data_IF_983782899238
#
_entry.id   IF_983782899238
#
_cell.length_a   1.000
_cell.length_b   1.000
_cell.length_c   1.000
_cell.angle_alpha   90.00
_cell.angle_beta   90.00
_cell.angle_gamma   90.00
#
_symmetry.space_group_name_H-M   'P 1'
#
loop_
_entity.id
_entity.type
_entity.pdbx_description
1 polymer ?
#
# COMPACT_ATOMS: atom_id res chain seq x y z
N UNK A 1 -24.72 38.65 20.16
CA UNK A 1 -25.16 37.23 20.49
C UNK A 1 -26.39 37.09 19.77
N UNK A 2 -26.35 35.82 19.15
CA UNK A 2 -27.44 35.47 17.94
C UNK A 2 -28.70 35.07 18.71
N UNK A 3 -29.49 35.41 18.73
CA UNK A 3 -31.16 34.88 19.05
C UNK A 3 -31.15 33.53 18.41
N UNK A 4 -31.12 32.21 19.08
CA UNK A 4 -31.53 31.22 17.87
C UNK A 4 -32.86 30.92 17.44
N UNK A 5 -33.97 31.78 18.59
CA UNK A 5 -34.85 31.45 18.59
C UNK A 5 -35.93 32.79 17.08
N UNK A 6 -35.19 33.19 16.52
CA UNK A 6 -35.29 34.17 15.35
C UNK A 6 -34.40 33.26 13.87
N UNK A 7 -33.64 32.48 13.89
CA UNK A 7 -33.46 31.69 13.09
C UNK A 7 -34.30 30.93 12.52
N UNK A 8 -34.00 30.47 11.20
CA UNK A 8 -34.95 29.08 10.76
C UNK A 8 -33.65 28.21 10.18
N UNK A 9 -34.26 26.89 10.18
CA UNK A 9 -33.33 25.72 9.45
C UNK A 9 -32.85 25.99 8.16
N UNK A 10 -33.35 26.92 7.50
CA UNK A 10 -33.01 27.28 5.97
C UNK A 10 -31.96 28.41 5.99
N UNK A 11 -32.06 29.08 7.17
CA UNK A 11 -30.70 30.18 7.28
C UNK A 11 -29.40 29.41 8.07
N UNK A 12 -29.59 28.45 9.06
CA UNK A 12 -28.89 27.80 9.49
C UNK A 12 -28.21 27.12 8.47
N UNK A 13 -28.46 26.05 7.72
CA UNK A 13 -28.14 25.36 6.56
C UNK A 13 -27.46 26.52 5.82
N UNK A 14 -27.64 27.44 5.20
CA UNK A 14 -27.34 28.62 4.23
C UNK A 14 -25.88 29.18 5.20
N UNK A 15 -26.05 29.05 6.78
CA UNK A 15 -24.69 29.47 7.36
C UNK A 15 -23.90 28.44 7.44
N UNK A 16 -24.24 27.53 8.05
CA UNK A 16 -23.30 26.43 8.00
C UNK A 16 -22.26 26.07 6.57
N UNK A 17 -23.09 25.86 5.71
CA UNK A 17 -22.55 25.68 3.82
C UNK A 17 -21.40 27.11 4.18
N UNK A 18 -21.73 28.60 4.12
CA UNK A 18 -20.86 29.24 4.44
C UNK A 18 -19.99 29.29 5.06
N UNK A 19 -19.74 28.48 6.32
CA UNK A 19 -19.11 28.90 7.25
C UNK A 19 -19.10 29.71 8.21
N UNK A 20 -20.01 30.11 8.14
CA UNK A 20 -20.27 31.05 9.32
C UNK A 20 -20.48 30.78 10.76
N UNK A 21 -21.27 29.44 10.48
CA UNK A 21 -21.36 28.63 11.68
C UNK A 21 -20.94 27.06 11.43
N UNK A 22 -20.34 26.60 12.69
CA UNK A 22 -19.47 25.32 12.30
C UNK A 22 -20.27 24.44 13.11
N UNK A 23 -20.11 22.92 12.93
CA UNK A 23 -19.90 21.58 13.87
C UNK A 23 -20.01 21.43 15.25
N UNK A 24 -20.52 21.75 15.98
CA UNK A 24 -20.04 21.47 17.24
C UNK A 24 -20.38 19.94 17.77
N UNK A 25 -19.31 19.22 18.68
CA UNK A 25 -19.59 18.07 19.07
C UNK A 25 -20.77 18.39 20.16
N UNK A 26 -21.31 17.45 20.88
CA UNK A 26 -22.24 17.13 21.28
C UNK A 26 -21.18 16.95 23.00
N UNK A 27 -21.38 17.29 23.59
CA UNK A 27 -20.45 16.91 25.39
C UNK A 27 -21.09 15.76 25.92
N UNK A 28 -22.07 15.77 25.46
CA UNK A 28 -23.43 15.07 26.84
C UNK A 28 -24.10 14.01 26.67
N UNK A 29 -23.65 13.42 24.80
CA UNK A 29 -24.22 12.49 24.36
C UNK A 29 -24.26 11.40 24.21
N UNK A 30 -24.43 10.40 24.22
CA UNK A 30 -24.02 9.28 24.38
C UNK A 30 -24.82 8.00 23.27
N UNK A 31 -25.51 9.00 22.94
CA UNK A 31 -26.27 8.42 21.46
C UNK A 31 -25.91 8.31 20.02
N UNK A 32 -25.63 7.02 19.85
CA UNK A 32 -24.80 6.84 17.94
C UNK A 32 -25.02 8.35 16.95
N UNK A 33 -26.12 8.56 16.92
CA UNK A 33 -26.57 9.71 15.84
C UNK A 33 -25.72 11.08 15.91
N UNK A 34 -25.49 11.59 17.20
CA UNK A 34 -24.62 12.63 17.76
C UNK A 34 -22.91 12.22 17.54
N UNK A 35 -22.37 11.08 17.37
CA UNK A 35 -20.97 10.72 17.41
C UNK A 35 -20.90 10.81 15.78
N UNK A 36 -21.67 10.58 15.08
CA UNK A 36 -21.55 9.51 13.45
C UNK A 36 -22.41 10.59 12.42
N UNK A 37 -23.42 11.37 13.35
CA UNK A 37 -24.33 11.79 11.80
C UNK A 37 -24.86 13.41 12.05
N UNK A 38 -24.69 13.85 13.20
CA UNK A 38 -25.47 14.83 13.68
C UNK A 38 -24.51 15.47 14.15
N UNK A 39 -24.72 16.70 14.37
CA UNK A 39 -23.64 17.47 15.12
C UNK A 39 -24.77 18.68 15.76
N UNK A 40 -24.18 19.53 16.47
CA UNK A 40 -24.69 20.74 17.15
C UNK A 40 -23.87 21.53 16.61
N UNK A 41 -25.00 23.23 16.29
CA UNK A 41 -24.43 23.90 15.34
C UNK A 41 -23.79 24.94 16.12
N UNK A 42 -22.81 25.97 15.93
CA UNK A 42 -22.10 26.89 16.70
C UNK A 42 -21.43 27.99 16.03
N UNK A 43 -20.89 28.66 16.59
CA UNK A 43 -20.17 29.66 15.73
C UNK A 43 -18.70 29.72 16.81
N UNK A 44 -17.70 30.32 15.92
CA UNK A 44 -16.63 31.32 16.28
C UNK A 44 -16.74 32.05 16.76
N UNK A 45 -16.43 32.61 18.18
CA UNK A 45 -15.96 34.45 18.30
C UNK A 45 -14.71 34.81 18.24
N UNK A 46 -14.57 36.08 18.18
CA UNK A 46 -13.60 36.80 17.88
C UNK A 46 -12.26 36.10 18.70
N UNK A 47 -12.56 35.74 19.79
CA UNK A 47 -11.17 35.14 20.50
C UNK A 47 -10.62 33.46 20.41
N UNK A 48 -11.65 32.93 18.88
CA UNK A 48 -11.29 31.60 18.66
C UNK A 48 -12.64 30.84 19.72
N UNK A 49 -13.27 31.17 20.56
CA UNK A 49 -13.93 30.14 21.65
C UNK A 49 -15.23 29.50 20.91
N UNK A 50 -15.69 28.52 20.86
CA UNK A 50 -16.47 27.60 20.38
C UNK A 50 -18.08 27.84 21.12
N UNK A 51 -18.86 28.75 20.60
CA UNK A 51 -20.51 28.87 21.09
C UNK A 51 -21.70 28.25 20.48
N UNK A 52 -22.47 26.97 21.28
CA UNK A 52 -23.34 26.37 20.75
C UNK A 52 -24.47 27.48 20.52
N UNK A 53 -25.39 27.15 19.23
CA UNK A 53 -26.53 27.75 19.15
C UNK A 53 -27.42 26.81 19.67
N UNK A 54 -27.88 27.35 20.82
CA UNK A 54 -28.46 26.44 21.06
C UNK A 54 -30.25 26.12 20.45
N UNK A 55 -30.51 25.23 20.49
CA UNK A 55 -31.75 24.64 20.02
C UNK A 55 -31.64 24.10 18.29
N UNK A 56 -30.35 23.99 18.21
CA UNK A 56 -30.26 23.35 16.97
C UNK A 56 -28.59 22.13 16.68
N UNK A 57 -29.57 21.38 15.50
CA UNK A 57 -28.26 20.54 15.16
C UNK A 57 -28.62 20.61 13.54
N UNK A 58 -27.20 19.88 13.11
CA UNK A 58 -27.60 19.41 11.62
C UNK A 58 -26.84 18.39 11.24
N UNK A 59 -27.56 17.69 9.96
CA UNK A 59 -26.63 16.93 9.85
C UNK A 59 -25.15 17.02 8.69
N UNK A 60 -24.42 16.12 9.20
CA UNK A 60 -22.83 16.65 8.76
C UNK A 60 -22.68 16.16 7.13
N UNK A 61 -23.39 15.09 6.63
CA UNK A 61 -23.54 15.27 4.95
C UNK A 61 -24.01 16.03 4.45
N UNK A 62 -25.82 16.46 4.80
CA UNK A 62 -26.13 17.16 3.98
C UNK A 62 -26.83 18.73 4.33
N UNK A 63 -25.85 19.05 5.63
CA UNK A 63 -26.01 20.45 6.36
C UNK A 63 -27.91 21.19 6.54
N UNK A 64 -28.58 19.72 6.39
CA UNK A 64 -30.15 19.83 6.84
C UNK A 64 -29.88 20.45 8.15
N UNK A 65 -30.70 21.28 8.65
CA UNK A 65 -31.03 22.01 9.91
C UNK A 65 -32.09 21.69 10.73
N UNK A 66 -31.99 20.85 11.72
CA UNK A 66 -32.99 20.56 12.56
C UNK A 66 -33.14 21.44 13.92
N UNK A 67 -34.41 21.87 14.53
CA UNK A 67 -34.99 22.01 15.46
C UNK A 67 -34.76 21.51 16.58
N UNK A 68 -33.80 21.44 17.72
CA UNK A 68 -33.94 20.20 18.83
C UNK A 68 -35.08 20.44 20.02
N UNK A 69 -35.61 21.20 20.03
CA UNK A 69 -36.55 21.56 20.83
C UNK A 69 -37.67 23.16 20.74
N UNK A 70 -38.78 23.27 21.31
CA UNK A 70 -39.43 24.36 20.54
C UNK A 70 -38.68 26.05 21.29
N UNK A 71 -39.37 26.79 20.90
CA UNK A 71 -39.26 28.40 21.04
C UNK A 71 -39.27 28.34 22.73
N UNK A 72 -38.78 29.35 23.52
CA UNK A 72 -39.55 29.67 24.63
C UNK A 72 -40.88 29.85 24.84
N UNK A 73 -41.50 29.30 25.85
CA UNK A 73 -42.82 29.96 25.70
C UNK A 73 -42.61 31.29 27.23
N UNK A 74 -43.43 31.90 27.56
CA UNK A 74 -43.67 32.80 28.14
C UNK A 74 -43.23 32.50 29.70
N UNK A 75 -43.07 30.97 30.10
CA UNK A 75 -42.44 30.76 31.31
C UNK A 75 -40.72 30.06 31.31
N UNK A 76 -40.07 30.62 29.87
CA UNK A 76 -39.12 30.22 29.67
C UNK A 76 -38.69 28.83 29.27
N UNK A 77 -39.31 27.85 29.79
CA UNK A 77 -39.52 26.09 29.23
C UNK A 77 -39.43 26.40 27.93
N UNK A 78 -38.93 25.28 27.63
CA UNK A 78 -38.58 24.51 26.04
C UNK A 78 -38.74 22.99 26.41
N UNK A 79 -39.58 22.74 25.37
CA UNK A 79 -40.04 21.09 24.93
C UNK A 79 -39.10 20.67 23.66
N UNK A 80 -38.40 19.62 24.20
CA UNK A 80 -37.34 18.76 23.44
C UNK A 80 -38.83 17.81 22.37
N UNK A 81 -38.04 18.32 20.83
CA UNK A 81 -38.76 17.64 19.73
C UNK A 81 -38.11 15.85 19.47
N UNK A 82 -37.39 15.41 20.45
CA UNK A 82 -36.84 14.34 20.29
C UNK A 82 -35.80 13.86 19.10
N UNK A 83 -35.77 12.82 19.00
CA UNK A 83 -34.64 12.65 17.68
C UNK A 83 -35.26 11.56 16.58
N UNK A 84 -36.32 11.52 16.33
CA UNK A 84 -37.38 10.87 15.65
C UNK A 84 -37.24 11.38 14.19
N UNK A 85 -37.42 12.92 13.78
CA UNK A 85 -37.13 13.53 12.44
C UNK A 85 -35.32 13.49 12.23
N UNK A 86 -34.80 13.39 13.03
CA UNK A 86 -33.08 13.30 12.57
C UNK A 86 -32.77 11.88 12.68
N UNK A 87 -33.34 10.87 12.88
CA UNK A 87 -32.97 9.51 12.33
C UNK A 87 -33.79 9.37 10.71
N UNK A 88 -35.28 9.26 10.86
CA UNK A 88 -35.77 9.42 9.42
C UNK A 88 -34.98 10.17 8.42
N UNK A 89 -34.36 11.26 9.07
CA UNK A 89 -32.86 12.22 7.62
C UNK A 89 -32.31 10.98 7.50
N UNK A 90 -31.48 10.34 8.35
CA UNK A 90 -30.60 9.82 8.39
C UNK A 90 -30.18 8.94 7.60
N UNK A 91 -31.59 7.75 7.84
CA UNK A 91 -31.30 6.67 7.15
C UNK A 91 -31.96 7.14 5.66
N UNK A 92 -32.80 8.45 5.23
CA UNK A 92 -32.72 8.92 3.48
C UNK A 92 -31.60 9.29 3.25
N UNK A 93 -30.51 10.03 4.25
CA UNK A 93 -29.56 10.98 3.33
C UNK A 93 -28.45 9.75 3.44
N UNK A 94 -28.21 9.15 3.93
CA UNK A 94 -27.43 7.88 3.75
C UNK A 94 -27.64 7.20 2.50
N UNK A 95 -29.01 6.60 2.24
CA UNK A 95 -29.27 6.20 0.90
C UNK A 95 -28.76 7.16 -0.53
N UNK A 96 -29.53 8.20 -0.02
CA UNK A 96 -29.10 9.41 -0.81
C UNK A 96 -28.27 10.07 -1.26
N UNK A 97 -27.13 10.12 -0.64
CA UNK A 97 -25.59 10.00 -0.81
C UNK A 97 -24.84 9.19 -1.51
N UNK A 98 -25.18 8.16 -1.17
CA UNK A 98 -24.30 6.83 -1.62
C UNK A 98 -25.23 6.25 -2.80
N UNK A 99 -26.15 6.66 -3.64
CA UNK A 99 -26.50 6.19 -4.92
C UNK A 99 -27.11 6.96 -5.74
N UNK A 100 -26.20 7.33 -6.74
CA UNK A 100 -26.63 8.25 -8.34
C UNK A 100 -28.16 7.87 -8.72
N UNK A 101 -28.93 8.22 -8.74
CA UNK A 101 -30.20 8.42 -9.36
C UNK A 101 -30.34 8.78 -10.97
N UNK A 102 -30.68 8.01 -11.44
CA UNK A 102 -30.87 7.80 -13.19
C UNK A 102 -32.85 7.77 -12.78
N UNK A 103 -32.90 8.64 -13.81
CA UNK A 103 -34.68 9.14 -13.78
C UNK A 103 -35.16 9.49 -15.32
N UNK A 104 -35.50 8.81 -16.00
CA UNK A 104 -36.09 9.33 -17.59
C UNK A 104 -37.34 9.50 -17.41
N UNK A 105 -37.69 10.59 -18.24
CA UNK A 105 -39.21 11.25 -18.58
C UNK A 105 -40.47 10.59 -18.23
N UNK A 106 -41.19 11.43 -17.79
CA UNK A 106 -42.55 11.91 -18.03
C UNK A 106 -43.35 13.50 -18.22
N UNK A 107 -43.52 14.07 -19.27
CA UNK A 107 -44.26 15.55 -19.36
C UNK A 107 -45.74 14.94 -18.84
N UNK A 108 -46.35 16.30 -18.73
CA UNK A 108 -47.58 16.99 -18.94
C UNK A 108 -47.48 18.96 -18.61
N UNK A 109 -47.62 19.57 -19.48
CA UNK A 109 -48.18 21.27 -19.26
C UNK A 109 -49.04 21.67 -18.77
N UNK A 110 -48.86 23.23 -19.35
CA UNK A 110 -48.56 24.15 -18.45
C UNK A 110 -49.60 25.07 -17.39
N UNK A 111 -49.35 25.95 -16.37
CA UNK A 111 -50.25 27.01 -16.41
C UNK A 111 -49.21 28.37 -15.74
N UNK A 112 -49.67 29.56 -16.72
CA UNK A 112 -48.87 31.00 -16.63
C UNK A 112 -48.81 31.31 -15.09
N UNK A 113 -47.72 32.22 -15.32
CA UNK A 113 -47.89 33.49 -14.63
C UNK A 113 -46.68 34.28 -14.52
N UNK A 114 -46.31 35.67 -14.68
CA UNK A 114 -46.03 36.48 -13.77
C UNK A 114 -44.16 36.46 -14.01
N UNK A 115 -43.30 37.92 -14.72
CA UNK A 115 -42.11 37.94 -14.89
C UNK A 115 -41.52 38.35 -13.79
N UNK A 116 -40.93 37.46 -12.87
CA UNK A 116 -40.38 37.93 -11.62
C UNK A 116 -38.82 37.60 -12.16
N UNK A 117 -38.23 38.96 -12.13
CA UNK A 117 -36.58 39.07 -12.18
C UNK A 117 -36.09 38.24 -11.52
N UNK A 118 -35.57 37.44 -12.17
CA UNK A 118 -34.01 36.21 -11.09
C UNK A 118 -33.25 37.18 -11.16
N UNK A 119 -33.30 37.72 -9.58
CA UNK A 119 -31.46 37.74 -9.63
C UNK A 119 -30.33 36.77 -9.45
N UNK A 120 -29.48 37.25 -10.15
CA UNK A 120 -28.70 36.06 -10.29
C UNK A 120 -27.56 36.21 -8.61
N UNK A 121 -28.63 35.39 -7.80
CA UNK A 121 -27.04 34.63 -7.23
C UNK A 121 -27.30 33.41 -6.67
N UNK A 122 -27.44 32.47 -7.74
CA UNK A 122 -27.42 31.17 -7.68
C UNK A 122 -26.69 30.42 -8.81
N UNK A 123 -25.19 30.84 -8.73
CA UNK A 123 -24.43 29.59 -9.41
C UNK A 123 -24.70 28.70 -8.40
N UNK A 124 -25.44 27.51 -8.90
CA UNK A 124 -25.82 26.37 -7.37
C UNK A 124 -24.46 26.08 -7.51
N UNK A 125 -23.87 25.72 -6.76
CA UNK A 125 -22.58 24.22 -6.93
C UNK A 125 -23.51 23.07 -7.42
N UNK A 126 -23.98 22.86 -8.44
CA UNK A 126 -24.20 21.80 -9.21
C UNK A 126 -23.00 20.81 -8.87
N UNK A 127 -23.46 19.36 -8.64
CA UNK A 127 -23.30 18.71 -9.13
C UNK A 127 -23.26 18.30 -10.52
N UNK A 128 -22.69 19.51 -11.56
CA UNK A 128 -22.89 19.63 -12.80
C UNK A 128 -22.02 18.36 -13.17
N UNK A 129 -23.04 16.85 -13.56
CA UNK A 129 -22.18 16.15 -14.56
C UNK A 129 -21.44 16.96 -15.42
N UNK A 130 -20.21 16.99 -15.34
CA UNK A 130 -19.60 17.18 -16.73
C UNK A 130 -20.00 16.74 -17.99
N UNK A 131 -19.99 17.67 -18.67
CA UNK A 131 -20.74 17.28 -20.10
C UNK A 131 -19.98 16.16 -20.53
N UNK A 132 -20.26 15.34 -21.62
CA UNK A 132 -19.63 14.28 -21.91
C UNK A 132 -18.21 14.03 -22.29
N UNK A 133 -18.54 15.51 -23.49
CA UNK A 133 -16.92 16.07 -23.99
C UNK A 133 -16.01 16.45 -22.87
N UNK A 134 -16.42 17.18 -21.61
CA UNK A 134 -15.66 17.76 -20.86
C UNK A 134 -14.91 16.20 -19.88
N UNK A 135 -16.20 15.45 -19.52
CA UNK A 135 -15.30 13.85 -18.51
C UNK A 135 -14.31 13.58 -19.99
N UNK A 136 -14.46 13.40 -21.11
CA UNK A 136 -13.95 12.72 -22.11
C UNK A 136 -11.82 13.84 -22.03
N UNK A 137 -12.29 14.34 -22.05
CA UNK A 137 -11.12 15.50 -21.70
C UNK A 137 -10.21 15.21 -20.59
N UNK A 138 -10.98 15.17 -19.44
CA UNK A 138 -10.46 14.62 -18.34
C UNK A 138 -9.93 13.14 -17.98
N UNK A 139 -10.41 12.46 -18.50
CA UNK A 139 -10.12 11.16 -18.42
C UNK A 139 -8.58 11.04 -19.87
N UNK A 140 -8.59 11.66 -20.87
CA UNK A 140 -7.60 11.52 -21.53
C UNK A 140 -6.47 12.72 -20.95
N UNK A 141 -6.75 13.20 -19.97
CA UNK A 141 -5.53 14.09 -19.55
C UNK A 141 -5.31 13.24 -18.33
N UNK A 142 -5.82 13.00 -17.25
CA UNK A 142 -5.53 11.80 -16.29
C UNK A 142 -4.74 10.49 -16.97
N UNK A 143 -5.46 9.79 -18.00
CA UNK A 143 -4.79 9.10 -18.44
C UNK A 143 -3.08 9.39 -19.50
N UNK A 144 -3.28 10.98 -19.81
CA UNK A 144 -1.38 11.00 -20.37
C UNK A 144 -0.71 11.23 -18.75
N UNK A 145 -1.28 11.98 -17.99
CA UNK A 145 -0.93 12.28 -16.59
C UNK A 145 0.16 10.70 -15.99
N UNK A 146 -0.80 9.91 -16.45
CA UNK A 146 -0.68 7.90 -15.84
C UNK A 146 0.87 7.82 -16.99
N UNK A 147 0.50 7.62 -18.02
CA UNK A 147 1.20 7.12 -18.97
C UNK A 147 2.31 7.57 -19.92
N UNK A 148 2.25 9.11 -19.93
CA UNK A 148 3.39 9.61 -19.94
C UNK A 148 4.08 10.52 -19.35
N UNK A 149 3.33 10.29 -18.18
CA UNK A 149 4.43 11.03 -16.68
C UNK A 149 5.03 9.98 -15.97
N UNK A 150 4.67 8.51 -16.46
CA UNK A 150 5.11 7.31 -15.46
C UNK A 150 4.60 7.35 -14.24
N UNK A 151 3.51 8.06 -13.78
CA UNK A 151 2.64 7.91 -12.48
C UNK A 151 1.88 6.54 -12.29
N UNK A 152 2.20 5.61 -10.64
CA UNK A 152 1.47 5.06 -10.57
C UNK A 152 -0.21 5.71 -10.98
N UNK A 153 -1.38 4.45 -11.22
CA UNK A 153 -2.86 4.96 -11.23
C UNK A 153 -2.99 5.23 -9.69
N UNK A 154 -2.80 5.10 -8.53
CA UNK A 154 -2.95 5.08 -7.59
C UNK A 154 -2.58 7.21 -6.78
N UNK A 155 -1.89 7.70 -7.93
CA UNK A 155 -1.64 8.55 -7.80
C UNK A 155 -2.93 9.71 -8.01
N UNK A 156 -4.05 9.43 -9.01
CA UNK A 156 -4.84 9.81 -9.84
C UNK A 156 -5.47 10.19 -8.29
N UNK A 157 -5.88 8.81 -6.99
CA UNK A 157 -6.70 9.10 -5.77
C UNK A 157 -5.78 9.30 -4.75
N UNK A 158 -4.53 10.20 -4.95
CA UNK A 158 -3.66 10.54 -3.42
C UNK A 158 -4.70 12.25 -3.22
N UNK A 159 -4.52 12.18 -2.00
CA UNK A 159 -5.54 13.32 -1.38
C UNK A 159 -4.59 14.25 -1.88
N UNK A 160 -3.29 14.42 -1.62
CA UNK A 160 -2.25 15.43 -2.15
C UNK A 160 -2.30 16.24 -3.21
N UNK A 161 -2.61 15.03 -4.20
CA UNK A 161 -2.69 15.26 -5.39
C UNK A 161 -3.96 16.50 -5.73
N UNK A 162 -5.07 15.35 -5.34
CA UNK A 162 -6.57 16.13 -5.30
C UNK A 162 -6.56 17.54 -4.48
N UNK A 163 -6.23 17.90 -3.56
CA UNK A 163 -5.88 18.90 -2.75
C UNK A 163 -5.35 19.83 -4.11
N UNK A 164 -4.02 19.98 -4.44
CA UNK A 164 -3.17 20.54 -5.55
C UNK A 164 -4.31 20.82 -5.80
N UNK A 165 -4.25 19.97 -7.21
CA UNK A 165 -5.78 20.32 -8.06
C UNK A 165 -6.43 20.81 -7.63
N UNK A 166 -7.43 20.72 -6.76
CA UNK A 166 -8.56 21.73 -6.37
C UNK A 166 -8.17 23.22 -5.71
N UNK A 167 -7.03 23.30 -5.38
CA UNK A 167 -6.36 24.62 -5.11
C UNK A 167 -6.23 25.49 -6.51
N UNK A 168 -5.92 24.61 -7.32
CA UNK A 168 -5.44 25.31 -8.77
C UNK A 168 -6.72 25.60 -9.34
N UNK A 169 -7.26 25.01 -9.19
CA UNK A 169 -9.43 24.90 -9.71
C UNK A 169 -9.67 26.43 -9.05
N UNK A 170 -9.74 26.22 -7.64
CA UNK A 170 -9.77 27.53 -6.72
C UNK A 170 -9.19 28.59 -7.39
N UNK A 171 -8.05 28.85 -7.23
CA UNK A 171 -7.47 30.25 -8.18
C UNK A 171 -7.73 30.49 -9.63
N UNK A 172 -7.96 29.72 -10.45
CA UNK A 172 -8.40 29.69 -11.77
C UNK A 172 -9.86 29.98 -11.90
N UNK A 173 -10.66 29.89 -10.83
CA UNK A 173 -11.95 30.27 -10.34
C UNK A 173 -11.94 31.44 -9.63
N UNK A 174 -10.92 32.04 -9.32
CA UNK A 174 -11.25 33.80 -8.47
C UNK A 174 -10.42 34.47 -9.88
N UNK A 175 -9.27 33.96 -10.16
CA UNK A 175 -8.44 34.94 -11.82
C UNK A 175 -8.91 34.69 -12.86
N UNK A 176 -9.84 33.62 -13.19
CA UNK A 176 -10.07 33.32 -14.69
C UNK A 176 -9.27 32.20 -15.37
N UNK A 177 -8.81 32.54 -16.53
CA UNK A 177 -8.26 31.44 -17.67
C UNK A 177 -6.06 31.96 -16.98
N UNK A 178 -6.09 31.20 -16.10
CA UNK A 178 -4.36 31.03 -16.02
C UNK A 178 -4.09 30.43 -16.88
N UNK A 179 -2.63 30.59 -17.13
CA UNK A 179 -1.52 29.11 -17.23
C UNK A 179 -0.90 28.39 -16.46
N UNK A 180 -1.08 26.99 -16.51
CA UNK A 180 -0.64 26.38 -15.41
C UNK A 180 0.69 26.43 -15.05
N UNK A 181 1.70 26.86 -15.91
CA UNK A 181 3.30 27.09 -15.23
C UNK A 181 3.38 28.24 -14.85
N UNK A 182 2.32 29.19 -15.06
CA UNK A 182 2.09 30.35 -14.20
C UNK A 182 2.48 30.68 -12.89
N UNK A 183 1.09 29.24 -12.62
CA UNK A 183 0.73 29.17 -10.77
C UNK A 183 1.55 28.29 -10.43
N UNK A 184 2.35 27.19 -10.85
CA UNK A 184 3.06 26.25 -10.49
C UNK A 184 4.72 26.48 -10.21
N UNK A 185 5.18 26.32 -8.59
CA UNK A 185 6.48 26.36 -8.45
C UNK A 185 7.05 25.41 -9.14
N UNK A 186 8.31 25.64 -9.52
CA UNK A 186 9.24 24.64 -9.95
C UNK A 186 9.77 23.74 -8.94
N UNK A 187 10.39 22.57 -8.67
CA UNK A 187 11.31 21.65 -8.11
C UNK A 187 11.77 22.32 -7.06
N UNK A 188 12.79 23.15 -7.34
CA UNK A 188 13.83 24.01 -6.49
C UNK A 188 13.00 24.70 -5.07
N UNK A 189 12.06 25.71 -5.70
CA UNK A 189 11.62 26.27 -4.75
C UNK A 189 10.40 25.45 -4.02
N UNK A 190 10.11 24.46 -4.38
CA UNK A 190 9.18 23.58 -3.39
C UNK A 190 10.29 23.14 -2.35
N UNK A 191 11.20 22.09 -2.84
CA UNK A 191 12.15 21.94 -2.16
C UNK A 191 13.07 22.65 -1.11
N UNK A 192 13.05 24.13 -1.48
CA UNK A 192 13.79 25.08 -0.33
C UNK A 192 12.60 25.61 0.70
N UNK A 193 11.07 25.48 0.35
CA UNK A 193 9.94 25.62 1.31
C UNK A 193 9.81 24.46 1.77
N UNK A 194 10.10 23.35 1.47
CA UNK A 194 9.79 21.84 2.56
C UNK A 194 10.92 22.20 3.42
N UNK A 195 11.83 22.18 3.46
CA UNK A 195 13.26 22.56 4.08
C UNK A 195 12.90 23.92 4.87
N UNK A 196 12.68 24.76 4.51
CA UNK A 196 11.88 25.68 5.67
C UNK A 196 11.09 25.03 6.71
N UNK A 197 9.89 24.66 5.81
CA UNK A 197 9.24 23.91 6.93
C UNK A 197 9.52 22.92 7.68
N UNK A 198 10.66 21.90 7.48
CA UNK A 198 10.36 21.31 7.95
C UNK A 198 11.57 21.20 9.44
N UNK A 199 12.19 22.35 9.48
CA UNK A 199 12.50 23.02 10.65
C UNK A 199 11.09 23.69 11.85
N UNK A 200 10.23 23.92 11.09
CA UNK A 200 9.11 24.21 11.76
C UNK A 200 8.19 23.12 12.40
N UNK A 201 7.96 22.07 11.42
CA UNK A 201 7.72 21.02 11.98
C UNK A 201 8.51 20.33 13.18
N UNK A 202 9.67 20.19 13.39
CA UNK A 202 10.40 19.36 13.64
C UNK A 202 10.28 20.31 15.43
N UNK A 203 10.54 21.73 15.31
CA UNK A 203 10.07 22.42 16.39
C UNK A 203 8.79 21.95 16.46
N UNK A 204 7.52 22.07 16.20
CA UNK A 204 6.35 21.81 16.73
C UNK A 204 6.31 20.24 17.38
N UNK A 205 6.85 19.07 16.92
CA UNK A 205 6.73 17.50 17.16
C UNK A 205 7.07 17.73 18.44
N UNK A 206 8.19 18.52 18.58
CA UNK A 206 9.42 18.70 20.13
C UNK A 206 8.13 19.34 21.09
N UNK A 207 7.83 20.19 20.73
CA UNK A 207 6.36 20.81 21.65
C UNK A 207 5.43 20.00 22.02
N UNK A 208 5.18 19.21 20.70
CA UNK A 208 3.77 17.97 21.17
C UNK A 208 4.64 16.74 22.05
N UNK A 209 5.58 16.84 22.32
CA UNK A 209 6.37 15.42 22.57
C UNK A 209 6.32 16.05 24.23
N UNK A 210 6.34 17.11 24.25
CA UNK A 210 6.89 17.71 25.65
C UNK A 210 6.08 17.41 27.04
N UNK A 211 4.76 17.38 26.60
CA UNK A 211 3.74 16.28 27.76
C UNK A 211 3.99 14.80 28.22
N UNK A 212 3.63 14.45 26.92
CA UNK A 212 3.62 12.71 26.85
C UNK A 212 5.46 12.46 27.26
N UNK A 213 6.43 13.39 26.91
CA UNK A 213 7.28 13.10 27.99
C UNK A 213 7.34 12.80 29.68
N UNK A 214 6.60 13.81 29.50
CA UNK A 214 6.81 14.22 31.18
C UNK A 214 5.95 13.78 31.97
N UNK A 215 4.79 12.77 31.35
CA UNK A 215 3.75 11.85 32.06
C UNK A 215 4.64 10.51 31.46
N UNK A 216 5.25 10.24 31.30
CA UNK A 216 6.20 8.66 30.90
C UNK A 216 5.30 8.03 29.68
N UNK A 217 4.66 8.54 28.85
CA UNK A 217 3.99 8.10 27.85
C UNK A 217 4.17 7.95 26.32
N UNK A 218 5.81 8.20 26.08
CA UNK A 218 6.02 7.99 24.88
C UNK A 218 7.18 6.25 24.71
N UNK A 219 6.85 6.05 23.92
CA UNK A 219 7.74 4.72 23.73
C UNK A 219 8.36 4.78 22.43
N UNK A 220 9.57 4.14 22.04
CA UNK A 220 10.32 4.16 20.66
C UNK A 220 10.26 2.78 19.75
N UNK A 221 10.18 3.02 18.12
CA UNK A 221 10.68 2.12 17.97
C UNK A 221 12.15 2.67 16.89
N UNK A 222 13.17 1.30 16.94
CA UNK A 222 13.92 1.76 15.91
C UNK A 222 14.07 0.55 15.09
N UNK A 223 14.01 0.70 13.96
CA UNK A 223 13.89 -0.65 12.84
C UNK A 223 15.23 -0.22 12.19
N UNK A 224 16.05 -1.35 11.55
CA UNK A 224 16.97 -1.14 10.74
C UNK A 224 16.44 -1.87 9.64
N UNK A 225 16.54 -1.79 7.99
CA UNK A 225 16.60 -2.20 7.04
C UNK A 225 17.23 -2.60 6.31
N UNK A 226 17.28 -3.14 4.84
CA UNK A 226 18.36 -2.65 4.06
C UNK A 226 17.35 -2.69 2.94
N UNK A 227 17.32 -1.86 1.47
CA UNK A 227 16.92 -2.28 0.27
C UNK A 227 17.98 -2.94 -0.50
N UNK A 228 17.52 -4.50 -0.97
CA UNK A 228 18.15 -5.43 -1.14
C UNK A 228 18.51 -4.83 -3.13
N UNK A 229 17.40 -4.17 -3.70
CA UNK A 229 17.66 -3.53 -5.06
C UNK A 229 18.90 -2.47 -5.11
N UNK A 230 18.56 -1.38 -4.07
CA UNK A 230 19.75 -0.22 -4.25
C UNK A 230 21.09 -0.68 -3.18
N UNK A 231 20.87 -1.78 -2.29
CA UNK A 231 22.06 -2.03 -1.78
C UNK A 231 22.55 -1.02 -0.32
N UNK A 232 21.25 0.05 -0.20
CA UNK A 232 21.00 0.74 0.93
C UNK A 232 20.41 0.45 2.02
N UNK A 233 21.36 1.08 2.92
CA UNK A 233 20.48 0.42 4.16
C UNK A 233 19.96 2.04 5.44
N UNK A 234 18.88 1.32 5.87
CA UNK A 234 18.31 2.84 6.26
C UNK A 234 17.69 2.38 7.94
N UNK A 235 17.80 3.42 8.50
CA UNK A 235 17.74 3.53 10.27
C UNK A 235 16.21 4.33 10.29
N UNK A 236 15.56 3.54 10.78
CA UNK A 236 14.24 4.45 10.98
C UNK A 236 13.76 4.52 12.40
N UNK A 237 13.75 5.84 13.04
CA UNK A 237 13.20 5.50 14.10
C UNK A 237 11.99 6.61 14.35
N UNK A 238 10.89 5.60 15.14
CA UNK A 238 10.04 6.32 15.21
C UNK A 238 9.37 6.54 16.67
N UNK A 239 8.84 7.22 17.41
CA UNK A 239 7.86 7.85 18.55
C UNK A 239 6.75 7.18 18.35
N UNK A 240 5.85 6.97 19.48
CA UNK A 240 4.72 6.76 19.59
C UNK A 240 4.29 7.13 20.93
N UNK A 241 3.36 7.87 21.13
CA UNK A 241 2.46 8.54 22.68
C UNK A 241 1.14 8.55 22.99
N UNK A 242 0.70 8.23 23.22
CA UNK A 242 -0.64 8.11 23.98
C UNK A 242 -0.88 9.89 25.00
N UNK A 243 -2.05 10.02 24.03
CA UNK A 243 -2.31 11.83 25.10
C UNK A 243 -3.48 11.87 25.76
N UNK A 244 -3.50 12.66 26.44
CA UNK A 244 -4.79 12.14 27.55
C UNK A 244 -6.32 11.88 27.04
N UNK A 245 -6.52 11.76 25.68
CA UNK A 245 -7.58 11.08 24.86
C UNK A 245 -7.47 9.43 24.59
N UNK A 246 -6.84 8.81 25.41
CA UNK A 246 -5.95 7.54 25.08
C UNK A 246 -5.98 7.21 23.49
N UNK A 247 -5.45 8.25 22.58
CA UNK A 247 -5.65 8.13 21.34
C UNK A 247 -3.80 7.95 21.08
N UNK A 248 -3.38 6.47 20.66
CA UNK A 248 -2.24 6.54 20.09
C UNK A 248 -1.69 7.13 18.73
N UNK A 249 -0.89 8.04 18.96
CA UNK A 249 -0.08 9.03 17.97
C UNK A 249 1.55 8.61 17.79
N UNK A 250 1.89 8.75 16.29
CA UNK A 250 3.37 8.08 15.93
C UNK A 250 3.73 9.08 14.82
N UNK A 251 5.24 9.82 14.88
CA UNK A 251 5.54 10.54 14.38
C UNK A 251 7.19 9.70 13.97
N UNK A 252 7.78 9.36 12.77
CA UNK A 252 8.74 9.33 12.32
C UNK A 252 9.95 10.09 12.33
N UNK A 253 10.64 10.27 13.38
CA UNK A 253 11.70 11.59 13.63
C UNK A 253 12.89 11.46 12.88
N UNK A 254 13.09 10.29 12.51
CA UNK A 254 14.70 10.09 11.62
C UNK A 254 14.33 8.61 10.73
N UNK A 255 14.30 8.94 9.41
CA UNK A 255 15.05 8.42 8.91
C UNK A 255 16.02 8.13 7.68
N UNK A 256 17.86 8.06 8.22
CA UNK A 256 19.04 7.90 8.33
C UNK A 256 19.57 6.70 7.30
N UNK A 257 19.99 7.21 6.17
CA UNK A 257 20.90 6.38 5.33
C UNK A 257 22.48 5.94 6.02
N UNK A 258 22.30 4.84 5.86
CA UNK A 258 23.49 3.89 6.52
C UNK A 258 24.50 3.03 5.52
N UNK A 259 25.73 3.78 5.06
CA UNK A 259 26.87 3.05 4.40
C UNK A 259 26.72 1.50 5.00
N UNK A 260 27.77 0.52 4.36
CA UNK A 260 27.54 -0.73 5.04
C UNK A 260 28.81 -0.75 5.81
N UNK A 261 29.97 0.25 5.96
CA UNK A 261 31.17 0.11 6.82
C UNK A 261 30.89 0.90 7.83
N UNK A 262 29.53 2.12 7.93
CA UNK A 262 29.10 2.58 8.94
C UNK A 262 27.52 2.11 9.56
N UNK A 263 27.58 0.71 9.25
CA UNK A 263 26.58 -0.25 10.28
C UNK A 263 27.27 -0.65 11.65
N UNK A 264 28.11 0.17 12.25
CA UNK A 264 28.84 -0.25 13.72
C UNK A 264 28.09 -0.42 14.87
N UNK A 265 27.90 -1.17 15.41
CA UNK A 265 27.41 -1.13 17.23
C UNK A 265 27.08 0.62 17.49
N UNK A 266 28.35 1.02 17.12
CA UNK A 266 29.15 2.05 17.99
C UNK A 266 28.17 3.71 16.94
N UNK A 267 28.28 3.42 15.66
CA UNK A 267 27.88 4.39 15.15
C UNK A 267 26.36 4.73 15.17
N UNK A 268 25.37 3.53 15.11
CA UNK A 268 23.98 3.23 15.33
C UNK A 268 23.94 3.72 16.62
N UNK A 269 24.70 3.28 17.74
CA UNK A 269 24.01 4.17 19.07
C UNK A 269 24.55 5.76 19.24
N UNK A 270 25.39 6.42 18.41
CA UNK A 270 25.37 7.58 18.24
C UNK A 270 24.25 8.20 17.85
N UNK A 271 24.12 7.54 16.61
CA UNK A 271 22.74 8.17 15.62
C UNK A 271 21.29 8.13 16.75
N UNK A 272 21.20 6.85 17.53
CA UNK A 272 20.22 6.94 18.21
C UNK A 272 20.31 8.30 19.36
N UNK A 273 21.38 7.86 19.89
CA UNK A 273 21.79 9.32 21.25
C UNK A 273 21.11 10.64 20.30
N UNK A 274 21.76 11.23 19.33
CA UNK A 274 21.68 12.08 18.72
C UNK A 274 20.58 12.18 18.60
N UNK A 275 19.40 11.18 18.23
CA UNK A 275 17.81 11.51 17.91
C UNK A 275 17.14 11.86 19.35
N UNK A 276 17.67 11.30 20.65
CA UNK A 276 17.52 11.18 21.99
C UNK A 276 17.72 12.92 22.00
N UNK A 277 18.88 13.37 22.17
CA UNK A 277 19.03 14.81 22.58
C UNK A 277 18.44 15.64 21.75
N UNK A 278 18.04 15.38 20.37
CA UNK A 278 17.67 16.32 19.49
C UNK A 278 16.39 16.54 20.17
N UNK A 279 14.87 15.58 20.51
CA UNK A 279 13.90 15.69 20.84
C UNK A 279 13.77 15.81 22.19
N UNK A 280 14.64 15.79 23.21
CA UNK A 280 15.02 15.85 24.89
C UNK A 280 14.10 14.56 25.18
N UNK A 281 14.49 13.50 24.80
CA UNK A 281 14.23 12.28 24.93
C UNK A 281 15.10 11.73 26.09
N UNK A 282 14.46 11.06 27.41
CA UNK A 282 14.97 10.28 28.05
C UNK A 282 15.22 8.78 27.86
N UNK A 283 16.82 8.51 28.15
CA UNK A 283 17.07 6.77 28.48
C UNK A 283 16.18 6.47 29.70
N UNK A 284 15.54 5.25 29.73
CA UNK A 284 15.21 4.61 30.94
C UNK A 284 13.83 4.85 30.97
N UNK A 285 13.12 6.00 30.42
CA UNK A 285 11.80 6.47 30.49
C UNK A 285 11.41 6.16 29.21
N UNK A 286 11.98 6.32 27.94
CA UNK A 286 11.62 5.70 26.88
C UNK A 286 11.65 4.40 26.51
N UNK A 287 10.85 3.76 26.47
CA UNK A 287 11.73 1.96 26.52
C UNK A 287 11.75 2.14 24.71
N UNK A 288 12.60 1.53 23.99
CA UNK A 288 12.50 1.44 22.68
C UNK A 288 12.68 0.03 22.03
N UNK A 289 12.21 -0.72 21.57
CA UNK A 289 11.57 -1.62 20.82
C UNK A 289 12.30 -1.59 19.56
N UNK A 290 13.29 -2.69 19.46
CA UNK A 290 14.16 -3.41 18.19
C UNK A 290 14.10 -4.53 17.78
N UNK A 291 14.39 -4.39 16.46
CA UNK A 291 15.23 -6.09 15.81
C UNK A 291 16.57 -6.42 17.04
N UNK A 292 16.40 -7.96 16.61
CA UNK A 292 17.69 -8.99 17.12
C UNK A 292 18.86 -8.60 16.04
N UNK A 293 18.98 -7.69 15.55
CA UNK A 293 20.16 -7.37 14.38
C UNK A 293 21.45 -7.23 15.53
N UNK A 294 22.24 -8.27 15.26
CA UNK A 294 23.49 -8.07 15.77
C UNK A 294 24.07 -6.91 16.41
N UNK A 295 24.42 -5.92 15.45
CA UNK A 295 25.05 -4.94 15.75
C UNK A 295 23.81 -3.78 16.90
N UNK A 296 22.65 -3.57 16.20
CA UNK A 296 21.40 -3.35 17.16
C UNK A 296 21.63 -4.00 18.01
N UNK A 297 21.39 -5.25 18.49
CA UNK A 297 21.62 -5.77 19.83
C UNK A 297 22.49 -5.08 20.75
N UNK A 298 23.97 -5.16 20.19
CA UNK A 298 25.67 -4.54 20.59
C UNK A 298 25.46 -3.19 20.59
N UNK A 299 24.98 -2.33 20.08
CA UNK A 299 24.75 -0.65 20.55
C UNK A 299 23.91 -0.70 21.70
N UNK A 300 22.72 -1.97 22.19
CA UNK A 300 22.12 -1.54 23.08
C UNK A 300 23.17 -1.76 24.38
N UNK A 301 24.10 -3.21 23.83
CA UNK A 301 25.16 -3.29 25.12
C UNK A 301 25.79 -2.49 25.86
N UNK A 302 26.05 -1.89 24.83
CA UNK A 302 27.30 -0.71 25.09
C UNK A 302 26.99 0.27 26.46
N UNK A 303 25.76 0.56 26.49
CA UNK A 303 24.79 1.63 27.28
C UNK A 303 24.22 0.81 29.06
N UNK A 304 23.88 -0.41 28.55
CA UNK A 304 22.86 -1.31 29.51
C UNK A 304 21.98 -0.38 29.14
N UNK A 305 21.02 0.06 28.47
CA UNK A 305 19.90 0.68 28.51
C UNK A 305 18.89 -0.03 27.92
N UNK A 306 17.19 0.04 28.51
CA UNK A 306 16.10 -0.68 28.71
C UNK A 306 15.97 -0.62 27.27
N UNK A 307 16.30 -1.77 26.62
CA UNK A 307 15.90 -2.51 25.52
C UNK A 307 15.17 -3.18 24.97
N UNK A 308 13.74 -3.46 24.45
CA UNK A 308 12.87 -4.47 24.08
C UNK A 308 12.95 -4.89 23.02
N UNK A 309 12.97 -6.43 23.25
CA UNK A 309 13.54 -7.20 21.69
C UNK A 309 11.76 -7.37 20.79
N UNK A 310 11.59 -6.86 19.64
CA UNK A 310 10.82 -6.98 18.62
C UNK A 310 10.17 -7.95 18.66
N UNK A 311 8.76 -8.03 18.97
CA UNK A 311 7.96 -9.65 19.32
C UNK A 311 7.84 -10.08 18.06
N UNK A 312 7.66 -9.07 16.87
CA UNK A 312 7.43 -9.61 15.23
C UNK A 312 9.04 -10.29 14.85
N UNK A 313 10.01 -10.03 15.28
CA UNK A 313 11.42 -10.53 14.84
C UNK A 313 11.70 -11.60 15.71
N UNK A 314 11.68 -11.60 16.89
CA UNK A 314 11.21 -12.36 17.97
C UNK A 314 10.73 -13.96 17.26
N UNK A 315 9.08 -13.81 16.97
CA UNK A 315 7.79 -14.84 16.20
C UNK A 315 8.53 -15.31 15.31
N UNK A 316 9.37 -14.55 14.21
CA UNK A 316 10.15 -14.91 12.71
C UNK A 316 11.53 -16.06 13.37
N UNK A 317 12.37 -15.26 14.17
CA UNK A 317 13.39 -16.37 14.47
C UNK A 317 12.93 -17.32 15.17
N UNK A 318 11.82 -17.56 15.92
CA UNK A 318 11.37 -18.61 16.49
C UNK A 318 11.13 -19.89 15.49
N UNK A 319 10.50 -19.42 14.76
CA UNK A 319 10.03 -19.71 13.19
C UNK A 319 10.83 -20.73 12.41
N UNK A 320 11.77 -19.82 12.18
CA UNK A 320 13.03 -20.14 11.45
C UNK A 320 13.72 -21.46 11.81
N UNK A 321 14.20 -21.07 13.31
CA UNK A 321 14.80 -22.08 14.34
C UNK A 321 13.65 -23.70 14.39
N UNK A 322 12.73 -23.22 14.41
CA UNK A 322 12.05 -24.52 14.37
C UNK A 322 12.26 -25.21 12.96
N UNK A 323 11.72 -24.13 11.75
CA UNK A 323 11.91 -24.62 10.86
C UNK A 323 13.41 -25.25 10.48
N UNK A 324 14.24 -24.94 10.50
CA UNK A 324 15.66 -25.40 10.11
C UNK A 324 16.06 -26.86 11.15
N UNK A 325 15.65 -26.43 12.52
CA UNK A 325 15.98 -27.82 13.04
C UNK A 325 15.11 -28.56 12.83
N UNK A 326 13.65 -28.61 12.22
CA UNK A 326 12.69 -29.95 11.29
C UNK A 326 13.85 -30.44 10.12
N UNK A 327 14.03 -29.60 9.26
CA UNK A 327 14.40 -29.90 7.78
C UNK A 327 16.03 -30.67 8.43
N UNK A 328 16.79 -30.01 9.39
CA UNK A 328 18.10 -30.95 9.98
C UNK A 328 17.91 -32.59 10.37
N UNK A 329 16.36 -33.18 11.01
CA UNK A 329 15.69 -34.17 11.77
C UNK A 329 15.10 -35.01 10.98
N UNK A 330 14.69 -34.39 9.95
CA UNK A 330 13.64 -34.98 8.85
C UNK A 330 13.86 -34.89 7.88
N UNK A 331 14.41 -36.54 6.83
CA UNK A 331 14.81 -36.33 5.67
C UNK A 331 13.93 -36.03 4.46
N UNK A 332 12.74 -36.45 5.03
CA UNK A 332 11.49 -36.12 4.36
C UNK A 332 11.25 -35.22 3.94
N UNK A 333 11.15 -34.15 5.38
CA UNK A 333 10.89 -32.53 4.99
C UNK A 333 11.75 -32.29 4.51
N UNK A 334 13.59 -32.62 4.58
CA UNK A 334 14.28 -31.56 3.69
C UNK A 334 14.31 -32.28 2.56
N UNK A 335 13.67 -33.41 1.99
CA UNK A 335 14.01 -33.22 0.28
C UNK A 335 12.63 -32.57 -0.15
N UNK A 336 11.59 -32.23 0.73
CA UNK A 336 10.54 -31.73 0.46
C UNK A 336 10.79 -30.36 0.04
N UNK A 337 11.71 -29.24 1.22
CA UNK A 337 11.99 -27.72 0.44
C UNK A 337 13.19 -27.91 -0.39
N UNK A 338 14.18 -28.85 -0.14
CA UNK A 338 14.61 -28.76 -1.38
C UNK A 338 14.25 -29.17 -2.77
N UNK A 339 13.00 -29.83 -3.25
CA UNK A 339 12.28 -29.84 -4.39
C UNK A 339 11.42 -28.49 -4.31
N UNK A 340 11.25 -27.84 -3.67
CA UNK A 340 10.38 -26.43 -3.39
C UNK A 340 11.85 -25.52 -4.29
N UNK A 341 12.57 -25.30 -3.38
CA UNK A 341 13.80 -24.17 -3.84
C UNK A 341 14.53 -24.84 -5.46
N UNK A 342 14.39 -26.09 -5.72
CA UNK A 342 14.31 -26.55 -7.01
C UNK A 342 13.85 -25.63 -7.74
N UNK A 343 11.99 -26.15 -7.63
CA UNK A 343 11.56 -25.72 -8.47
C UNK A 343 11.13 -24.35 -8.66
N UNK A 344 11.23 -23.37 -8.32
CA UNK A 344 11.53 -21.85 -8.07
C UNK A 344 12.55 -21.03 -8.47
N UNK A 345 13.66 -22.28 -8.56
CA UNK A 345 15.04 -21.91 -9.41
C UNK A 345 14.62 -22.02 -10.95
N UNK A 346 13.86 -23.04 -11.26
CA UNK A 346 13.81 -23.71 -12.70
C UNK A 346 12.36 -22.35 -12.83
N UNK A 347 11.78 -22.04 -11.94
CA UNK A 347 10.78 -20.79 -12.45
C UNK A 347 11.24 -19.84 -13.12
N UNK A 348 12.22 -19.24 -12.02
CA UNK A 348 13.05 -18.14 -11.89
C UNK A 348 13.97 -18.12 -13.26
N UNK A 349 14.28 -18.85 -14.19
CA UNK A 349 14.95 -18.95 -14.98
C UNK A 349 14.27 -17.90 -16.29
N UNK A 350 15.42 -17.47 -16.98
CA UNK A 350 15.38 -16.62 -17.81
C UNK A 350 14.39 -16.74 -19.29
N UNK A 351 13.52 -18.13 -18.95
CA UNK A 351 12.53 -18.79 -19.91
C UNK A 351 11.59 -17.95 -19.65
N UNK A 352 10.68 -16.85 -18.79
CA UNK A 352 10.00 -16.57 -18.80
C UNK A 352 8.88 -17.42 -18.23
N UNK A 353 9.18 -18.11 -17.44
CA UNK A 353 8.03 -19.45 -16.99
C UNK A 353 7.57 -18.66 -16.18
N UNK A 354 8.02 -17.39 -14.99
CA UNK A 354 7.00 -16.87 -14.11
C UNK A 354 5.76 -16.08 -14.43
N UNK A 355 5.77 -15.85 -15.62
CA UNK A 355 4.63 -14.89 -16.54
C UNK A 355 3.31 -15.82 -16.64
N UNK A 356 4.02 -16.71 -17.08
CA UNK A 356 2.84 -17.97 -17.23
C UNK A 356 2.21 -18.55 -16.33
N UNK A 357 2.57 -18.29 -15.02
CA UNK A 357 2.03 -18.61 -13.66
C UNK A 357 0.85 -17.77 -13.50
N UNK A 358 -0.26 -18.53 -12.59
CA UNK A 358 -1.35 -17.36 -12.50
C UNK A 358 -0.82 -16.49 -11.61
N UNK A 359 0.36 -16.82 -10.22
CA UNK A 359 0.88 -16.02 -9.10
C UNK A 359 2.61 -16.25 -9.52
N UNK A 360 2.99 -15.25 -9.48
CA UNK A 360 4.60 -15.54 -9.47
C UNK A 360 4.62 -16.32 -8.02
N UNK A 361 5.86 -17.47 -8.26
CA UNK A 361 6.18 -17.99 -7.34
C UNK A 361 6.98 -17.11 -6.43
N UNK A 362 6.69 -17.04 -5.20
CA UNK A 362 7.48 -15.62 -4.59
C UNK A 362 8.64 -16.23 -3.99
N UNK A 363 9.42 -15.01 -3.77
CA UNK A 363 10.66 -15.23 -2.82
C UNK A 363 10.82 -15.59 -1.17
N UNK A 364 11.97 -16.37 -1.10
CA UNK A 364 12.18 -16.03 0.30
C UNK A 364 12.56 -14.25 0.77
N UNK A 365 11.86 -13.87 1.34
CA UNK A 365 12.64 -12.65 2.16
C UNK A 365 13.03 -12.94 3.68
N UNK A 366 14.45 -12.67 3.67
CA UNK A 366 15.20 -12.54 4.15
C UNK A 366 14.97 -11.97 6.17
N UNK A 367 14.05 -10.78 5.66
CA UNK A 367 13.74 -10.16 6.52
C UNK A 367 12.41 -10.60 7.43
N UNK A 368 11.88 -11.36 6.56
CA UNK A 368 10.74 -12.48 7.16
C UNK A 368 10.47 -13.52 6.93
N UNK A 369 11.06 -14.51 7.46
CA UNK A 369 11.23 -16.16 7.03
C UNK A 369 9.47 -16.59 7.28
N UNK A 370 8.81 -16.76 8.36
CA UNK A 370 7.32 -17.44 8.43
C UNK A 370 6.30 -16.80 7.47
N UNK A 371 6.36 -15.62 6.68
CA UNK A 371 5.89 -15.10 5.54
C UNK A 371 6.00 -15.62 4.34
N UNK A 372 7.60 -15.87 4.35
CA UNK A 372 8.30 -16.46 2.99
C UNK A 372 7.99 -17.91 3.40
N UNK A 373 8.06 -18.25 3.92
CA UNK A 373 7.37 -19.79 4.35
C UNK A 373 6.08 -20.30 3.57
N UNK A 374 5.33 -19.13 4.51
CA UNK A 374 3.79 -19.09 3.79
C UNK A 374 3.53 -18.96 2.57
N UNK A 375 4.01 -17.39 2.29
CA UNK A 375 3.68 -16.95 0.83
C UNK A 375 4.47 -17.99 -0.14
N UNK A 376 5.53 -18.75 0.11
CA UNK A 376 6.05 -19.79 -1.27
C UNK A 376 5.10 -20.74 -1.40
N UNK A 377 4.79 -21.33 -0.34
CA UNK A 377 3.68 -22.52 -0.18
C UNK A 377 2.84 -21.97 -0.89
N UNK A 378 2.13 -20.73 -0.88
CA UNK A 378 0.43 -20.53 -1.01
C UNK A 378 0.83 -19.91 -2.55
N UNK A 379 1.75 -19.24 -2.71
CA UNK A 379 2.16 -19.43 -4.79
C UNK A 379 2.33 -20.37 -5.48
N UNK A 380 3.21 -21.52 -4.66
CA UNK A 380 3.11 -22.97 -5.21
C UNK A 380 2.05 -23.91 -5.55
N UNK A 381 0.96 -23.62 -4.58
CA UNK A 381 -0.33 -23.97 -4.77
C UNK A 381 -1.08 -23.29 -5.28
N UNK A 382 -1.31 -22.06 -5.48
CA UNK A 382 -1.77 -21.29 -6.60
C UNK A 382 -1.61 -21.52 -7.70
N UNK A 383 -0.64 -22.30 -8.08
CA UNK A 383 0.15 -22.43 -9.39
C UNK A 383 0.12 -23.51 -9.58
N UNK A 384 -0.14 -25.09 -9.04
CA UNK A 384 0.85 -25.93 -9.20
C UNK A 384 -0.02 -26.70 -10.33
N UNK A 385 -1.64 -26.37 -10.71
CA UNK A 385 -1.73 -27.34 -12.03
C UNK A 385 -1.03 -26.34 -13.20
N UNK A 386 -0.61 -25.36 -13.68
CA UNK A 386 0.14 -25.18 -14.08
C UNK A 386 1.53 -25.31 -14.40
N UNK A 387 2.39 -24.94 -13.02
CA UNK A 387 3.14 -25.78 -13.28
C UNK A 387 3.80 -27.05 -13.63
N UNK A 388 2.77 -28.23 -12.79
CA UNK A 388 3.00 -29.85 -13.18
C UNK A 388 2.29 -29.65 -14.42
N UNK A 389 1.55 -28.87 -15.52
CA UNK A 389 1.75 -29.03 -17.22
C UNK A 389 3.22 -28.41 -17.64
N UNK A 390 3.43 -27.30 -17.25
CA UNK A 390 4.69 -26.93 -17.92
C UNK A 390 5.90 -28.13 -17.42
N UNK A 391 6.24 -28.63 -16.37
CA UNK A 391 7.33 -29.74 -16.25
C UNK A 391 7.30 -30.43 -16.72
N UNK A 392 6.13 -31.06 -17.11
CA UNK A 392 5.50 -32.25 -17.88
C UNK A 392 5.68 -32.44 -19.26
N UNK A 393 5.80 -31.19 -19.81
CA UNK A 393 5.82 -30.62 -21.12
C UNK A 393 7.21 -30.65 -21.00
N UNK A 394 7.88 -29.92 -20.28
CA UNK A 394 9.17 -29.61 -20.14
C UNK A 394 10.44 -31.18 -20.38
N UNK A 395 9.65 -32.28 -19.49
CA UNK A 395 10.06 -33.45 -19.31
C UNK A 395 9.96 -34.33 -20.66
N UNK A 396 8.45 -33.94 -21.62
CA UNK A 396 8.75 -35.04 -22.67
C UNK A 396 9.44 -34.20 -24.10
N UNK A 397 9.75 -33.02 -23.82
CA UNK A 397 10.36 -32.20 -24.86
C UNK A 397 12.33 -32.74 -24.99
N UNK A 398 12.90 -33.52 -23.14
CA UNK A 398 13.71 -33.39 -22.87
C UNK A 398 14.19 -35.10 -23.32
N UNK A 399 12.57 -36.12 -23.57
CA UNK A 399 12.87 -37.44 -23.76
C UNK A 399 13.04 -37.06 -25.08
N UNK A 400 12.13 -36.36 -25.58
CA UNK A 400 12.44 -35.99 -27.72
C UNK A 400 13.48 -35.70 -27.84
N UNK A 401 14.30 -34.98 -27.48
CA UNK A 401 15.53 -34.40 -27.36
C UNK A 401 16.68 -35.58 -27.87
N UNK A 402 16.85 -36.42 -26.53
CA UNK A 402 17.16 -37.63 -26.55
C UNK A 402 17.51 -38.38 -27.00
N UNK A 403 16.07 -38.75 -27.73
CA UNK A 403 16.00 -40.35 -28.49
C UNK A 403 16.32 -38.95 -30.16
N UNK A 404 15.92 -38.15 -30.12
CA UNK A 404 16.99 -37.15 -31.62
C UNK A 404 18.14 -37.40 -31.52
N UNK A 405 18.93 -37.06 -30.53
CA UNK A 405 20.49 -37.06 -30.59
C UNK A 405 20.93 -38.92 -31.12
N UNK A 406 20.27 -40.13 -30.29
CA UNK A 406 20.18 -41.49 -30.26
C UNK A 406 20.08 -41.96 -31.87
N UNK A 407 18.92 -41.14 -32.46
CA UNK A 407 18.95 -41.58 -34.04
C UNK A 407 19.96 -40.80 -34.90
N UNK A 408 20.08 -39.53 -34.46
CA UNK A 408 21.19 -39.25 -35.15
C UNK A 408 22.44 -40.09 -34.69
N UNK A 409 22.98 -40.15 -34.03
CA UNK A 409 24.16 -40.70 -33.61
C UNK A 409 23.79 -42.37 -34.80
N UNK A 410 22.55 -42.89 -34.92
CA UNK A 410 22.52 -44.38 -35.56
C UNK A 410 22.13 -43.54 -36.65
N UNK A 411 21.77 -42.62 -37.23
CA UNK A 411 21.74 -42.36 -38.98
C UNK A 411 23.45 -42.40 -39.56
N UNK A 412 24.47 -41.29 -38.44
CA UNK A 412 25.50 -41.11 -38.64
C UNK A 412 26.37 -42.37 -38.89
N UNK A 413 26.02 -43.51 -38.30
CA UNK A 413 26.64 -45.09 -37.69
C UNK A 413 26.03 -45.77 -39.57
N UNK A 414 24.81 -45.14 -39.86
CA UNK A 414 24.40 -46.46 -41.08
C UNK A 414 25.35 -45.51 -42.31
N UNK A 415 25.15 -43.92 -42.27
CA UNK A 415 25.94 -43.98 -43.36
C UNK A 415 27.38 -44.07 -43.51
N UNK A 416 28.57 -44.22 -42.33
CA UNK A 416 29.43 -44.69 -42.34
C UNK A 416 29.77 -45.65 -42.76
N UNK A 417 28.10 -46.63 -42.40
CA UNK A 417 28.59 -48.68 -42.63
C UNK A 417 28.51 -48.51 -44.34
N UNK A 418 27.80 -47.53 -44.71
CA UNK A 418 27.16 -47.23 -46.21
C UNK A 418 28.57 -46.97 -47.07
N UNK A 419 29.33 -45.95 -46.88
CA UNK A 419 30.91 -45.46 -47.35
C UNK A 419 31.83 -46.36 -47.06
N UNK A 420 31.73 -47.50 -45.97
CA UNK A 420 32.80 -48.51 -45.82
C UNK A 420 32.12 -49.76 -46.88
N UNK A 421 31.74 -49.87 -47.46
CA UNK A 421 30.52 -50.86 -48.05
C UNK A 421 31.11 -50.34 -50.11
N UNK A 422 31.06 -48.92 -49.86
CA UNK A 422 31.31 -48.90 -51.33
C UNK A 422 32.73 -48.58 -51.57
N UNK A 423 33.99 -48.23 -50.10
CA UNK A 423 35.27 -48.62 -50.06
C UNK A 423 35.59 -50.04 -50.43
N UNK A 424 35.08 -51.03 -49.74
CA UNK A 424 35.37 -52.38 -49.64
C UNK A 424 36.34 -53.23 -51.08
N UNK A 425 36.85 -52.04 -52.05
CA UNK A 425 37.78 -52.43 -53.26
C UNK A 425 38.44 -51.68 -53.56
N UNK A 426 39.33 -51.40 -51.62
CA UNK A 426 41.26 -51.56 -51.73
C UNK A 426 41.44 -51.44 -50.25
N UNK A 427 42.47 -52.58 -49.79
CA UNK A 427 43.13 -52.23 -48.77
C UNK A 427 42.65 -52.22 -47.28
N UNK A 428 43.46 -52.99 -46.59
CA UNK A 428 44.17 -53.17 -45.37
C UNK A 428 43.83 -51.79 -44.27
N UNK A 429 43.59 -52.41 -43.25
CA UNK A 429 44.87 -52.01 -42.21
C UNK A 429 44.34 -50.28 -41.17
N UNK A 430 43.99 -50.90 -39.89
CA UNK A 430 44.31 -49.81 -38.72
C UNK A 430 42.99 -48.56 -38.30
N UNK A 431 41.96 -48.83 -37.51
CA UNK A 431 41.41 -48.09 -37.32
C UNK A 431 40.96 -47.88 -35.44
N UNK A 432 41.68 -46.92 -35.50
CA UNK A 432 41.34 -46.53 -33.61
C UNK A 432 40.18 -47.07 -33.18
N UNK A 433 39.80 -47.40 -31.67
CA UNK A 433 38.74 -47.92 -31.13
C UNK A 433 37.33 -46.27 -30.89
N UNK A 434 36.42 -47.11 -31.59
CA UNK A 434 35.70 -46.07 -31.13
C UNK A 434 35.17 -45.73 -29.93
N UNK A 435 34.81 -44.68 -29.20
CA UNK A 435 35.01 -44.03 -27.98
C UNK A 435 33.79 -44.69 -27.55
N UNK A 436 33.35 -45.66 -26.91
CA UNK A 436 31.76 -46.31 -25.73
C UNK A 436 31.45 -44.74 -25.09
N UNK A 437 30.45 -44.24 -25.44
CA UNK A 437 29.69 -43.08 -24.98
C UNK A 437 28.95 -43.74 -24.17
N UNK A 438 28.67 -43.81 -22.87
CA UNK A 438 28.06 -44.95 -21.75
C UNK A 438 26.64 -44.63 -21.39
N UNK A 439 25.97 -43.56 -22.66
CA UNK A 439 24.67 -43.36 -22.21
C UNK A 439 24.39 -43.28 -23.63
N UNK A 440 24.29 -44.05 -24.89
CA UNK A 440 23.57 -44.49 -25.75
C UNK A 440 22.12 -45.55 -25.55
N UNK A 441 20.60 -44.79 -25.53
CA UNK A 441 19.56 -45.67 -25.72
C UNK A 441 19.44 -46.82 -26.27
N UNK A 442 20.27 -46.77 -27.77
CA UNK A 442 20.01 -47.58 -28.42
C UNK A 442 21.63 -48.88 -28.57
N UNK A 443 21.75 -48.98 -28.10
CA UNK A 443 23.42 -49.54 -27.40
C UNK A 443 23.38 -51.29 -27.36
N UNK A 444 21.97 -51.59 -26.76
CA UNK A 444 21.37 -52.89 -26.81
C UNK A 444 21.23 -53.46 -28.07
N UNK A 445 20.31 -52.44 -28.79
CA UNK A 445 19.75 -52.68 -30.74
C UNK A 445 21.46 -53.33 -31.72
N UNK A 446 22.48 -52.49 -31.18
CA UNK A 446 23.92 -52.38 -32.25
C UNK A 446 24.18 -53.89 -31.70
N UNK A 447 24.24 -54.72 -30.47
CA UNK A 447 24.68 -55.97 -30.15
C UNK A 447 23.86 -57.11 -30.32
N UNK A 448 22.77 -57.05 -31.15
CA UNK A 448 22.06 -58.15 -31.64
C UNK A 448 22.04 -58.45 -33.38
N UNK A 449 22.91 -57.57 -34.27
CA UNK A 449 23.51 -57.60 -35.63
C UNK A 449 24.50 -58.81 -35.89
N UNK A 450 25.27 -58.38 -35.06
CA UNK A 450 26.71 -59.01 -34.77
C UNK A 450 26.93 -60.81 -34.37
N UNK A 451 25.40 -61.15 -33.99
CA UNK A 451 25.35 -62.63 -34.01
C UNK A 451 24.67 -63.77 -34.64
N UNK A 452 24.30 -63.13 -35.76
CA UNK A 452 23.87 -63.91 -36.42
C UNK A 452 24.21 -64.32 -37.52
N UNK A 453 25.63 -63.97 -38.37
CA UNK A 453 26.82 -64.48 -38.98
C UNK A 453 27.41 -65.11 -39.02
N UNK A 454 27.42 -66.50 -38.27
CA UNK A 454 28.34 -67.69 -38.38
C UNK A 454 27.73 -68.63 -37.56
N UNK A 455 26.88 -69.05 -39.13
CA UNK A 455 26.31 -70.41 -38.69
C UNK A 455 25.76 -70.78 -40.54
N UNK A 456 27.06 -71.54 -41.09
CA UNK A 456 26.70 -72.28 -42.74
C UNK A 456 28.12 -72.32 -42.82
#
# INVERSE_FOLDING_TARGET
MIDPDNLNSKQIQRKLRSKEFIFVNHPKSTHELWKNNISLVGVIDNNGQQHIIDGWAACKYCFIAYRTHSKKDESQNRKNYGLTSLHAHVKECRTSCSKTPSLTSTSVEPKESVPVQTLIPRFAYNKNQLNENLQKQLKDAELKFVTAGSHSFNALENDGVLDLVQTAIDIGAQMGKVKARDIFYGRKTIHNEAMIKFNHFSNTIRTILDEPIKSHCVAATCDMWTDDYMKRSYLDFSVFWAADEYKLSHCLLRCKHFTEDSKTDVNIWQEIKSIFESFNLSFGDTPIVTDQGSNMVAAFNITQEARIPCMAHRCNTTFETAWTREETKNPTFAMFNLAIRELRKYANQTSGIQEKLPKTLKGGCGTRPWRSYFTIHDSLNSSFEKLNIILHRSYLATQKKEVRKGLHILASDIIHHSDSFQSSQHSSDNLPPSKRMKDDPFADFRHRKTTQTQST
#
